data_IF_143405171606
#
_entry.id   IF_143405171606
#
_cell.length_a   1.000
_cell.length_b   1.000
_cell.length_c   1.000
_cell.angle_alpha   90.00
_cell.angle_beta   90.00
_cell.angle_gamma   90.00
#
_symmetry.space_group_name_H-M   'P 1'
#
loop_
_entity.id
_entity.type
_entity.pdbx_description
1 polymer ?
#
# COMPACT_ATOMS: atom_id res chain seq x y z
N UNK A 1 -2.50 12.79 4.89
CA UNK A 1 -2.25 11.67 3.60
C UNK A 1 -0.20 11.62 3.94
N UNK A 2 0.08 10.24 3.42
CA UNK A 2 1.62 10.23 3.47
C UNK A 2 2.32 10.25 2.43
N UNK A 3 3.45 10.65 2.22
CA UNK A 3 4.07 11.00 0.99
C UNK A 3 4.82 9.72 0.78
N UNK A 4 4.75 9.36 -0.11
CA UNK A 4 6.10 7.56 -0.52
C UNK A 4 7.30 8.23 -0.30
N UNK A 5 7.99 7.00 0.22
CA UNK A 5 9.29 7.35 0.81
C UNK A 5 10.52 6.89 -0.73
N UNK A 6 9.94 6.07 -1.16
CA UNK A 6 10.75 5.12 -2.21
C UNK A 6 9.76 5.62 -3.36
N UNK A 7 10.51 5.21 -4.77
CA UNK A 7 9.60 5.37 -6.06
C UNK A 7 9.05 3.84 -5.97
N UNK A 8 9.36 2.84 -5.39
CA UNK A 8 8.44 1.56 -5.22
C UNK A 8 7.21 1.71 -4.59
N UNK A 9 6.91 2.65 -3.72
CA UNK A 9 5.84 2.96 -2.67
C UNK A 9 5.30 4.20 -3.40
N UNK A 10 5.43 5.13 -4.48
CA UNK A 10 4.88 5.96 -4.93
C UNK A 10 4.18 5.20 -6.37
N UNK A 11 5.15 4.13 -6.81
CA UNK A 11 4.10 3.39 -7.85
C UNK A 11 2.84 2.82 -7.33
N UNK A 12 3.08 1.82 -6.34
CA UNK A 12 2.25 1.97 -5.53
C UNK A 12 0.76 2.45 -4.98
N UNK A 13 1.30 3.89 -4.52
CA UNK A 13 0.92 4.51 -4.60
C UNK A 13 -0.90 5.09 -5.63
N UNK A 14 0.24 4.97 -6.88
CA UNK A 14 -0.21 5.32 -8.13
C UNK A 14 -1.49 4.19 -8.59
N UNK A 15 -1.33 3.44 -8.10
CA UNK A 15 -2.03 1.84 -8.33
C UNK A 15 -2.82 2.01 -7.43
N UNK A 16 -3.10 2.45 -6.10
CA UNK A 16 -4.20 2.31 -5.17
C UNK A 16 -5.28 3.44 -5.70
N UNK A 17 -4.30 4.89 -5.55
CA UNK A 17 -5.37 6.09 -5.60
C UNK A 17 -6.46 5.57 -7.20
N UNK A 18 -5.43 4.87 -8.04
CA UNK A 18 -6.61 4.01 -9.64
C UNK A 18 -7.54 3.21 -8.91
N UNK A 19 -7.34 2.61 -8.05
CA UNK A 19 -7.96 1.40 -7.83
C UNK A 19 -9.20 1.23 -6.81
N UNK A 20 -9.10 2.64 -5.73
CA UNK A 20 -9.74 2.19 -4.52
C UNK A 20 -10.14 3.80 -3.86
N UNK A 21 -11.17 4.06 -3.46
CA UNK A 21 -11.53 5.18 -2.73
C UNK A 21 -10.59 5.38 -2.03
N UNK A 22 -9.51 6.31 -1.90
CA UNK A 22 -8.40 6.24 -0.74
C UNK A 22 -8.60 6.67 0.59
N UNK A 23 -9.69 7.75 0.04
CA UNK A 23 -10.39 8.49 1.45
C UNK A 23 -11.11 7.66 2.46
N UNK A 24 -11.59 6.63 1.86
CA UNK A 24 -11.82 5.35 3.24
C UNK A 24 -11.03 4.62 3.77
N UNK A 25 -9.59 4.83 3.88
CA UNK A 25 -8.25 4.29 4.26
C UNK A 25 -7.40 4.66 4.38
N UNK A 26 -6.44 4.26 5.52
CA UNK A 26 -5.33 4.71 5.67
C UNK A 26 -4.14 3.72 5.26
N UNK A 27 -2.95 4.78 4.88
CA UNK A 27 -2.01 3.92 4.03
C UNK A 27 -0.75 4.08 5.18
N UNK A 28 -0.13 2.99 5.53
CA UNK A 28 1.21 3.06 6.10
C UNK A 28 2.35 2.32 5.23
N UNK A 29 3.35 2.94 5.70
CA UNK A 29 4.93 1.81 5.14
C UNK A 29 4.99 0.83 5.97
N UNK A 30 4.68 0.15 5.06
CA UNK A 30 5.69 -1.33 5.52
C UNK A 30 7.29 -1.56 5.24
N UNK A 31 7.07 -1.55 4.21
CA UNK A 31 8.73 -1.53 3.86
C UNK A 31 9.64 -0.57 2.58
N UNK A 32 10.76 -0.54 2.64
CA UNK A 32 11.13 0.27 1.34
C UNK A 32 10.16 -0.12 -0.15
N UNK A 33 9.67 -1.36 -0.30
CA UNK A 33 8.51 -1.53 -1.39
C UNK A 33 7.22 -2.25 -0.70
N UNK A 34 6.87 -1.56 0.23
CA UNK A 34 5.30 -1.96 0.34
C UNK A 34 4.50 -1.00 0.97
N UNK A 35 3.50 -1.29 1.21
CA UNK A 35 2.62 -0.23 1.60
C UNK A 35 1.34 -1.04 2.19
N UNK A 36 0.99 -0.67 3.53
CA UNK A 36 -0.40 -1.48 4.13
C UNK A 36 -1.63 -0.50 4.04
N UNK A 37 -2.63 -0.93 3.39
CA UNK A 37 -3.72 -0.28 3.05
C UNK A 37 -4.69 -0.99 4.17
N UNK A 38 -5.20 -0.14 5.28
CA UNK A 38 -6.20 -0.43 6.27
C UNK A 38 -7.45 0.47 5.87
N UNK A 39 -8.93 -0.44 6.32
CA UNK A 39 -9.96 0.04 6.18
C UNK A 39 -10.85 0.14 7.47
N UNK A 40 -11.80 1.09 7.25
CA UNK A 40 -12.53 1.73 8.49
C UNK A 40 -12.84 0.50 9.74
N UNK A 41 -13.07 -0.36 9.07
CA UNK A 41 -13.43 -1.84 10.23
C UNK A 41 -12.04 -2.58 10.44
N UNK A 42 -11.04 -1.96 10.42
CA UNK A 42 -9.90 -2.62 10.69
C UNK A 42 -8.93 -3.18 9.95
N UNK A 43 -9.37 -4.04 8.52
CA UNK A 43 -8.84 -4.81 7.48
C UNK A 43 -8.02 -4.58 7.04
N UNK A 44 -6.99 -5.05 6.84
CA UNK A 44 -5.97 -5.17 6.48
C UNK A 44 -5.38 -5.61 4.96
N UNK A 45 -4.74 -4.95 4.38
CA UNK A 45 -4.49 -5.69 2.90
C UNK A 45 -2.71 -4.60 2.90
N UNK A 46 -1.68 -5.49 2.32
CA UNK A 46 -0.83 -5.05 1.81
C UNK A 46 -0.22 -5.19 0.77
N UNK A 47 0.48 -4.51 0.17
CA UNK A 47 0.72 -4.37 -1.42
C UNK A 47 2.29 -3.86 -1.64
N UNK A 48 3.08 -4.97 -3.03
CA UNK A 48 4.43 -4.78 -2.30
C UNK A 48 4.62 -4.65 -4.08
N UNK A 49 5.46 -3.68 -4.31
CA UNK A 49 6.13 -3.80 -5.77
C UNK A 49 7.36 -4.78 -6.04
N UNK A 50 6.60 -5.97 -7.10
CA UNK A 50 7.77 -6.54 -7.10
C UNK A 50 7.83 -7.22 -8.48
N UNK A 51 8.64 -7.02 -9.22
CA UNK A 51 8.90 -7.65 -11.09
C UNK A 51 8.43 -6.34 -11.68
N UNK A 52 8.11 -5.27 -11.14
CA UNK A 52 7.99 -4.02 -12.08
C UNK A 52 5.96 -4.25 -12.06
N UNK A 53 5.69 -4.72 -11.26
CA UNK A 53 3.89 -4.72 -10.36
C UNK A 53 4.02 -4.41 -9.40
N UNK A 54 2.65 -3.86 -9.18
CA UNK A 54 2.09 -3.96 -7.38
C UNK A 54 1.29 -5.02 -7.56
N UNK A 55 1.77 -5.74 -6.13
CA UNK A 55 1.05 -6.71 -5.79
C UNK A 55 0.43 -7.13 -4.93
N UNK A 56 -0.06 -8.12 -4.33
CA UNK A 56 -1.08 -7.62 -2.99
C UNK A 56 0.19 -8.98 -2.50
N UNK A 57 0.45 -8.97 -1.20
CA UNK A 57 1.16 -9.33 -0.61
C UNK A 57 0.95 -9.79 1.13
N UNK A 58 1.28 -11.34 1.07
CA UNK A 58 1.23 -11.45 2.85
C UNK A 58 1.37 -10.15 3.85
N UNK A 59 0.52 -9.80 4.88
CA UNK A 59 1.15 -8.88 6.36
C UNK A 59 2.11 -10.14 6.69
N UNK A 60 2.82 -9.37 7.11
CA UNK A 60 3.93 -9.28 8.15
C UNK A 60 3.60 -10.19 9.60
N UNK A 61 3.72 -11.07 9.61
CA UNK A 61 3.27 -11.23 11.33
C UNK A 61 4.35 -10.86 12.49
N UNK A 62 3.26 -10.41 13.35
CA UNK A 62 3.89 -9.11 14.47
C UNK A 62 5.01 -9.57 15.50
#
# INVERSE_FOLDING_TARGET
>A
MHKPHTIEQYKIQQFLDANFAMEHFLVSPLSRMSLLLEDKTGEQIAFGFLDNEVQEIPIPPV
#
